data_IF_952357372480
#
_entry.id   IF_952357372480
#
_cell.length_a   1.000
_cell.length_b   1.000
_cell.length_c   1.000
_cell.angle_alpha   90.00
_cell.angle_beta   90.00
_cell.angle_gamma   90.00
#
_symmetry.space_group_name_H-M   'P 1'
#
loop_
_entity.id
_entity.type
_entity.pdbx_description
1 polymer ?
#
# COMPACT_ATOMS: atom_id res chain seq x y z
N UNK A 1 15.36 49.33 -23.61
CA UNK A 1 17.07 49.08 -23.35
C UNK A 1 16.97 47.47 -22.78
N UNK A 2 17.26 46.64 -23.96
CA UNK A 2 18.61 46.10 -24.26
C UNK A 2 18.42 45.08 -22.95
N UNK A 3 18.81 43.78 -23.85
CA UNK A 3 19.49 43.08 -25.10
C UNK A 3 19.92 42.01 -24.29
N UNK A 4 19.43 40.11 -25.32
CA UNK A 4 20.49 39.25 -25.46
C UNK A 4 21.44 38.72 -24.46
N UNK A 5 21.14 37.27 -25.06
CA UNK A 5 22.12 36.65 -25.75
C UNK A 5 21.88 35.57 -25.44
N UNK A 6 20.92 34.39 -26.29
CA UNK A 6 22.07 33.90 -27.78
C UNK A 6 23.20 33.06 -26.85
N UNK A 7 23.42 31.82 -27.62
CA UNK A 7 24.35 30.72 -28.38
C UNK A 7 24.57 29.58 -27.46
N UNK A 8 23.41 28.62 -28.49
CA UNK A 8 24.15 28.18 -29.90
C UNK A 8 25.46 27.70 -29.72
N UNK A 9 24.97 25.63 -30.90
CA UNK A 9 26.24 25.64 -30.88
C UNK A 9 26.77 24.01 -29.74
N UNK A 10 26.68 23.10 -30.53
CA UNK A 10 27.27 22.46 -32.16
C UNK A 10 27.35 20.69 -31.84
N UNK A 11 27.07 20.40 -32.67
CA UNK A 11 26.53 19.63 -33.79
C UNK A 11 28.42 18.91 -34.30
N UNK A 12 28.55 18.17 -34.11
CA UNK A 12 28.63 17.87 -35.84
C UNK A 12 28.95 15.81 -35.82
N UNK A 13 28.88 15.45 -36.62
CA UNK A 13 30.00 14.06 -36.90
C UNK A 13 30.91 13.93 -37.63
N UNK A 14 31.84 13.00 -37.25
CA UNK A 14 32.96 12.32 -38.54
C UNK A 14 32.72 11.02 -38.92
N UNK A 15 32.09 9.90 -40.00
CA UNK A 15 32.87 10.14 -41.13
C UNK A 15 34.40 9.78 -41.16
N UNK A 16 33.94 8.72 -41.64
CA UNK A 16 34.74 8.15 -43.01
C UNK A 16 36.51 8.19 -42.88
N UNK A 17 37.52 7.79 -43.26
CA UNK A 17 37.59 6.73 -44.63
C UNK A 17 38.58 5.59 -45.04
N UNK A 18 38.49 5.18 -45.72
CA UNK A 18 39.68 4.38 -46.83
C UNK A 18 40.57 3.97 -46.55
N UNK A 19 40.94 3.04 -47.10
CA UNK A 19 41.58 2.81 -48.67
C UNK A 19 43.18 2.28 -48.49
N UNK A 20 43.45 1.34 -48.97
CA UNK A 20 44.22 0.75 -50.49
C UNK A 20 45.29 -0.06 -50.04
N UNK A 21 44.92 -1.26 -50.83
CA UNK A 21 45.75 -1.66 -52.17
C UNK A 21 46.84 -1.80 -51.90
N UNK A 22 47.53 -3.39 -52.46
CA UNK A 22 48.72 -3.25 -53.21
C UNK A 22 49.36 -5.07 -52.99
N UNK A 23 49.23 -5.49 -53.97
CA UNK A 23 50.25 -6.21 -53.86
C UNK A 23 50.36 -8.24 -54.03
N UNK A 24 50.36 -8.04 -55.06
CA UNK A 24 50.11 -9.69 -55.84
C UNK A 24 51.48 -10.22 -55.66
N UNK A 25 51.77 -11.15 -55.32
CA UNK A 25 53.41 -12.16 -55.79
C UNK A 25 53.16 -13.23 -55.28
N UNK A 26 52.78 -13.98 -56.61
CA UNK A 26 52.92 -15.33 -56.79
C UNK A 26 54.39 -15.96 -56.67
N UNK A 27 54.30 -16.87 -55.68
CA UNK A 27 55.38 -18.13 -55.74
C UNK A 27 55.27 -19.35 -55.54
N UNK A 28 55.15 -19.88 -56.64
CA UNK A 28 54.71 -21.46 -56.38
C UNK A 28 56.22 -21.86 -55.66
N UNK A 29 56.18 -22.57 -54.70
CA UNK A 29 56.80 -24.02 -54.82
C UNK A 29 56.29 -25.02 -53.96
N UNK A 30 55.89 -26.03 -54.35
CA UNK A 30 55.64 -26.98 -53.72
C UNK A 30 56.21 -27.30 -52.75
N UNK A 31 55.53 -28.28 -51.67
CA UNK A 31 56.44 -29.75 -50.85
C UNK A 31 55.47 -30.08 -50.09
N UNK A 32 55.13 -31.60 -50.14
CA UNK A 32 54.14 -32.64 -49.57
C UNK A 32 53.48 -31.97 -48.23
N UNK A 33 52.65 -32.23 -48.59
CA UNK A 33 51.36 -32.32 -46.88
C UNK A 33 52.03 -32.65 -45.91
N UNK A 34 52.01 -32.20 -44.71
CA UNK A 34 52.27 -32.99 -43.53
C UNK A 34 51.33 -34.10 -43.13
N UNK A 35 51.11 -35.05 -42.47
CA UNK A 35 49.89 -35.76 -42.33
C UNK A 35 49.03 -34.74 -41.05
N UNK A 36 47.77 -35.15 -41.23
CA UNK A 36 47.08 -34.04 -40.22
C UNK A 36 47.29 -34.77 -39.00
N UNK A 37 47.52 -34.04 -37.79
CA UNK A 37 47.24 -34.87 -36.33
C UNK A 37 46.24 -35.67 -35.94
N UNK A 38 46.30 -36.25 -35.47
CA UNK A 38 45.06 -36.72 -35.06
C UNK A 38 43.95 -35.74 -34.23
N UNK A 39 42.76 -36.32 -34.30
CA UNK A 39 41.74 -35.14 -33.76
C UNK A 39 42.19 -34.85 -32.35
N UNK A 40 42.01 -33.99 -31.43
CA UNK A 40 42.09 -33.79 -29.90
C UNK A 40 40.77 -35.34 -29.69
N UNK A 41 40.62 -35.66 -28.38
CA UNK A 41 40.00 -36.51 -27.64
C UNK A 41 38.80 -35.64 -27.38
N UNK A 42 37.68 -35.94 -27.55
CA UNK A 42 36.32 -35.24 -27.22
C UNK A 42 36.10 -34.56 -26.23
N UNK A 43 36.27 -33.67 -25.12
CA UNK A 43 35.74 -33.15 -24.34
C UNK A 43 35.26 -34.13 -23.60
N UNK A 44 35.36 -34.11 -22.65
CA UNK A 44 34.59 -34.99 -21.41
C UNK A 44 33.05 -34.36 -21.34
N UNK A 45 32.23 -34.92 -21.23
CA UNK A 45 30.90 -34.21 -21.08
C UNK A 45 30.50 -33.48 -19.86
N UNK A 46 30.38 -32.46 -19.80
CA UNK A 46 30.15 -31.24 -18.99
C UNK A 46 29.21 -31.80 -17.98
N UNK A 47 29.53 -32.11 -16.45
CA UNK A 47 28.74 -32.46 -15.84
C UNK A 47 27.06 -31.38 -15.50
N UNK A 48 26.26 -32.38 -15.91
CA UNK A 48 24.63 -31.75 -16.06
C UNK A 48 25.05 -30.93 -14.46
N UNK A 49 23.78 -29.85 -14.83
CA UNK A 49 23.74 -28.97 -13.85
C UNK A 49 22.86 -29.39 -12.79
N UNK A 50 23.05 -30.19 -11.34
CA UNK A 50 21.83 -30.78 -10.41
C UNK A 50 21.05 -29.51 -10.38
N UNK A 51 19.78 -30.04 -10.57
CA UNK A 51 18.50 -28.62 -10.52
C UNK A 51 18.67 -28.53 -9.18
N UNK A 52 18.77 -26.97 -8.20
CA UNK A 52 18.84 -26.98 -7.12
C UNK A 52 18.10 -27.31 -6.33
N UNK A 53 18.08 -27.77 -5.17
CA UNK A 53 16.93 -28.72 -4.28
C UNK A 53 15.67 -27.50 -4.41
N UNK A 54 14.22 -27.67 -3.99
CA UNK A 54 12.87 -27.29 -4.03
C UNK A 54 13.23 -26.63 -2.65
N UNK A 55 12.48 -25.09 -2.90
CA UNK A 55 12.62 -24.19 -1.19
C UNK A 55 12.37 -25.21 -0.76
N UNK A 56 12.45 -24.91 0.51
CA UNK A 56 11.69 -25.77 1.86
C UNK A 56 10.41 -24.73 1.82
N UNK A 57 9.27 -25.67 2.33
CA UNK A 57 7.83 -25.21 2.54
C UNK A 57 7.87 -24.14 3.16
N UNK A 58 7.17 -22.79 2.95
CA UNK A 58 6.61 -21.89 3.76
C UNK A 58 6.72 -21.90 5.16
N UNK A 59 6.87 -21.41 6.37
CA UNK A 59 6.65 -21.66 7.41
C UNK A 59 5.28 -21.97 8.02
N UNK A 60 4.50 -22.48 8.43
CA UNK A 60 3.00 -22.80 9.04
C UNK A 60 2.73 -21.25 9.18
N UNK A 61 1.87 -20.55 8.49
CA UNK A 61 0.83 -19.63 9.08
C UNK A 61 0.78 -19.37 10.46
N UNK A 62 1.00 -18.26 11.24
CA UNK A 62 0.81 -18.24 12.19
C UNK A 62 -0.51 -18.48 12.80
N UNK A 63 -1.21 -18.87 13.72
CA UNK A 63 -2.82 -19.40 14.33
C UNK A 63 -3.32 -18.38 14.05
N UNK A 64 -4.72 -18.46 13.25
CA UNK A 64 -5.44 -17.17 13.76
C UNK A 64 -5.63 -16.58 15.27
N UNK A 65 -5.37 -15.41 15.65
CA UNK A 65 -5.23 -14.61 16.75
C UNK A 65 -7.17 -15.66 17.34
N UNK A 66 -6.61 -15.83 18.77
CA UNK A 66 -7.83 -16.40 19.21
C UNK A 66 -9.03 -15.52 19.11
N UNK A 67 -10.22 -16.17 18.59
CA UNK A 67 -11.51 -15.42 18.33
C UNK A 67 -11.86 -14.64 19.39
N UNK A 68 -12.00 -13.82 20.03
CA UNK A 68 -12.53 -12.75 20.84
C UNK A 68 -13.86 -13.41 21.19
N UNK A 69 -14.01 -14.04 22.11
CA UNK A 69 -15.13 -14.76 22.99
C UNK A 69 -15.73 -13.53 24.25
N UNK A 70 -14.94 -12.48 24.37
CA UNK A 70 -15.45 -11.16 25.08
C UNK A 70 -15.99 -10.12 24.15
N UNK A 71 -17.13 -10.90 23.62
CA UNK A 71 -18.63 -9.82 22.94
C UNK A 71 -19.05 -9.15 24.20
N UNK A 72 -18.60 -7.57 24.61
CA UNK A 72 -19.97 -7.17 25.26
C UNK A 72 -20.82 -6.94 23.52
N UNK A 73 -22.03 -7.13 24.18
CA UNK A 73 -23.09 -7.18 23.39
C UNK A 73 -23.21 -6.16 22.34
N UNK A 74 -23.61 -6.18 21.18
CA UNK A 74 -23.79 -5.24 20.47
C UNK A 74 -24.98 -4.11 20.95
N UNK A 75 -26.01 -4.82 21.79
CA UNK A 75 -26.97 -4.01 22.62
C UNK A 75 -26.64 -3.49 23.76
N UNK A 76 -25.45 -2.75 23.79
CA UNK A 76 -24.87 -2.42 25.02
C UNK A 76 -24.88 -1.03 24.35
N UNK A 77 -24.57 -0.84 22.82
CA UNK A 77 -24.03 0.48 22.13
C UNK A 77 -25.21 1.85 22.41
N UNK A 78 -26.09 1.23 23.10
CA UNK A 78 -27.53 2.24 22.88
C UNK A 78 -28.07 2.35 21.72
N UNK A 79 -29.50 3.23 21.96
CA UNK A 79 -30.24 3.44 20.75
C UNK A 79 -29.43 4.13 19.47
N UNK A 80 -30.04 3.58 18.35
CA UNK A 80 -29.67 4.12 17.29
C UNK A 80 -29.74 5.53 17.26
N UNK A 81 -29.01 6.81 17.04
CA UNK A 81 -29.18 7.99 17.05
C UNK A 81 -29.68 8.25 15.04
N UNK A 82 -30.62 9.03 15.30
CA UNK A 82 -30.77 9.49 13.58
C UNK A 82 -29.94 10.56 13.47
N UNK A 83 -29.17 10.36 12.92
CA UNK A 83 -27.93 11.19 12.22
C UNK A 83 -28.67 11.83 10.79
N UNK A 84 -28.56 13.54 11.21
CA UNK A 84 -28.87 14.18 10.05
C UNK A 84 -28.14 13.85 9.03
N UNK A 85 -28.77 13.94 7.63
CA UNK A 85 -28.38 13.84 6.04
C UNK A 85 -26.61 14.14 6.18
N UNK A 86 -26.26 13.49 5.41
CA UNK A 86 -24.17 13.86 5.03
C UNK A 86 -24.35 14.98 4.21
N UNK A 87 -23.60 15.70 4.53
CA UNK A 87 -23.38 16.52 3.40
C UNK A 87 -22.16 16.41 2.39
N UNK A 88 -22.07 17.28 1.27
CA UNK A 88 -21.54 16.63 0.30
C UNK A 88 -20.19 17.63 0.16
N UNK A 89 -19.12 17.15 0.67
CA UNK A 89 -17.41 17.59 0.79
C UNK A 89 -17.06 17.62 -0.32
N UNK A 90 -16.27 18.59 -0.63
CA UNK A 90 -15.15 19.30 -1.36
C UNK A 90 -13.86 18.57 -1.80
N UNK A 91 -13.68 18.04 -0.22
CA UNK A 91 -11.86 17.75 -0.40
C UNK A 91 -12.11 16.55 0.58
N UNK A 92 -11.03 16.07 0.99
CA UNK A 92 -10.40 14.58 1.61
C UNK A 92 -10.89 15.02 2.97
N UNK A 93 -10.29 16.19 3.05
CA UNK A 93 -9.67 16.70 4.90
C UNK A 93 -11.42 16.91 5.47
N UNK A 94 -12.29 17.55 4.41
CA UNK A 94 -13.17 17.83 4.67
C UNK A 94 -14.33 17.26 5.20
N UNK A 95 -14.29 15.94 4.50
CA UNK A 95 -14.92 14.71 4.48
C UNK A 95 -14.14 14.04 5.52
N UNK A 96 -13.17 13.73 5.85
CA UNK A 96 -12.68 13.19 7.25
C UNK A 96 -13.14 13.72 8.41
N UNK A 97 -13.22 14.94 8.25
CA UNK A 97 -13.52 16.00 9.64
C UNK A 97 -15.22 15.33 9.42
N UNK A 98 -15.79 15.72 9.08
CA UNK A 98 -17.50 15.31 8.50
C UNK A 98 -17.49 14.24 9.13
N UNK A 99 -17.27 13.20 8.85
CA UNK A 99 -17.43 11.76 8.91
C UNK A 99 -16.94 11.33 10.37
N UNK A 100 -15.85 11.87 11.10
CA UNK A 100 -15.59 12.09 12.40
C UNK A 100 -16.85 12.46 13.45
N UNK A 101 -17.18 14.00 12.90
CA UNK A 101 -17.91 14.46 13.98
C UNK A 101 -18.86 13.12 13.54
N UNK A 102 -19.55 12.60 12.38
CA UNK A 102 -21.09 12.05 12.31
C UNK A 102 -20.63 10.54 12.72
N UNK A 103 -19.59 9.82 13.29
CA UNK A 103 -19.40 8.96 13.85
C UNK A 103 -19.58 9.56 15.74
N UNK A 104 -19.44 10.45 16.15
CA UNK A 104 -19.41 10.80 17.53
C UNK A 104 -20.66 11.22 17.89
N UNK A 105 -21.47 11.31 16.90
CA UNK A 105 -23.03 11.99 17.07
C UNK A 105 -24.13 10.67 16.80
N UNK A 106 -23.55 9.58 15.91
CA UNK A 106 -24.08 8.59 15.59
C UNK A 106 -23.67 7.68 17.20
N UNK A 107 -23.09 7.44 18.19
CA UNK A 107 -22.67 6.95 18.93
C UNK A 107 -22.53 7.73 20.55
N UNK A 108 -23.23 8.44 20.93
CA UNK A 108 -23.17 9.24 22.08
C UNK A 108 -22.48 8.37 23.09
N UNK A 109 -23.22 7.21 23.27
CA UNK A 109 -22.62 6.59 24.76
C UNK A 109 -21.08 5.99 24.60
N UNK A 110 -20.58 6.07 23.38
CA UNK A 110 -19.17 5.71 23.57
C UNK A 110 -18.39 7.23 22.75
N UNK A 111 -18.67 7.90 22.65
CA UNK A 111 -17.88 8.79 22.19
C UNK A 111 -17.63 9.93 23.16
N UNK A 112 -16.08 10.17 23.55
CA UNK A 112 -16.18 11.29 24.46
C UNK A 112 -15.61 12.62 23.43
N UNK A 113 -15.89 14.00 24.04
CA UNK A 113 -15.08 15.13 23.45
C UNK A 113 -14.75 16.11 24.53
N UNK A 114 -13.65 16.54 24.19
CA UNK A 114 -12.27 17.08 24.45
C UNK A 114 -11.20 16.13 24.91
N UNK A 115 -10.31 16.88 25.77
CA UNK A 115 -8.78 16.49 25.64
C UNK A 115 -8.70 15.24 25.42
N UNK A 116 -7.83 14.13 25.04
CA UNK A 116 -7.69 12.87 25.30
C UNK A 116 -7.10 12.70 26.19
N UNK A 117 -7.31 11.73 27.01
CA UNK A 117 -6.76 11.41 28.35
C UNK A 117 -4.96 10.69 28.25
N UNK A 118 -4.02 11.14 29.17
CA UNK A 118 -2.89 11.26 29.03
C UNK A 118 -1.90 9.80 28.66
N UNK A 119 -2.77 9.06 29.08
CA UNK A 119 -2.82 7.43 28.85
C UNK A 119 -4.01 7.11 28.22
N UNK A 120 -4.09 6.31 27.12
CA UNK A 120 -4.82 5.81 26.35
C UNK A 120 -5.07 4.13 26.00
N UNK A 121 -6.31 3.62 26.01
CA UNK A 121 -6.87 2.22 26.42
C UNK A 121 -6.38 1.35 25.78
N UNK A 122 -6.26 2.45 24.11
CA UNK A 122 -6.32 1.49 22.52
C UNK A 122 -6.38 2.69 21.70
N UNK A 123 -5.57 2.50 20.84
CA UNK A 123 -5.64 3.03 19.89
C UNK A 123 -5.57 2.15 18.61
N UNK A 124 -6.90 2.00 17.75
CA UNK A 124 -7.06 0.85 16.73
C UNK A 124 -6.97 1.94 15.20
N UNK A 125 -6.27 1.70 14.48
CA UNK A 125 -6.11 2.04 13.24
C UNK A 125 -7.17 1.61 12.00
N UNK A 126 -8.00 2.30 11.67
CA UNK A 126 -8.81 1.51 10.82
C UNK A 126 -8.96 2.41 9.29
N UNK A 127 -8.79 1.02 8.14
CA UNK A 127 -9.05 1.98 6.69
C UNK A 127 -10.34 1.55 6.27
N UNK A 128 -11.04 2.71 6.28
CA UNK A 128 -12.39 2.81 5.54
C UNK A 128 -12.44 2.37 4.03
N UNK A 129 -13.30 1.55 2.99
CA UNK A 129 -13.56 1.66 1.72
C UNK A 129 -15.17 2.08 1.88
N UNK A 130 -15.78 3.25 0.69
CA UNK A 130 -16.81 3.95 0.46
C UNK A 130 -16.89 3.12 -1.28
N UNK A 131 -18.26 2.98 -1.09
CA UNK A 131 -19.18 3.31 -2.80
C UNK A 131 -19.07 4.57 -2.77
N UNK A 132 -19.58 5.12 -4.00
CA UNK A 132 -20.01 6.48 -4.63
C UNK A 132 -20.76 7.32 -3.64
N UNK A 133 -21.77 6.17 -3.12
CA UNK A 133 -23.05 7.10 -2.46
C UNK A 133 -22.46 7.62 -0.57
N UNK A 134 -21.17 7.06 -0.36
CA UNK A 134 -21.02 6.86 0.70
C UNK A 134 -21.26 6.07 1.66
N UNK A 135 -22.20 5.15 1.10
CA UNK A 135 -21.62 3.84 1.98
C UNK A 135 -21.01 3.05 2.32
N UNK A 136 -20.28 2.35 2.90
CA UNK A 136 -19.33 1.97 3.66
C UNK A 136 -19.39 0.11 3.06
N UNK A 137 -18.18 0.08 1.92
CA UNK A 137 -17.73 -1.07 1.46
C UNK A 137 -17.64 -2.19 2.19
N UNK A 138 -16.35 -1.79 2.96
CA UNK A 138 -15.45 -2.47 3.86
C UNK A 138 -14.94 -1.75 4.95
N UNK A 139 -14.23 -2.51 5.88
CA UNK A 139 -13.32 -2.35 6.66
C UNK A 139 -12.23 -3.13 6.91
N UNK A 140 -11.20 -2.42 6.66
CA UNK A 140 -10.06 -2.96 7.23
C UNK A 140 -9.22 -2.53 8.53
N UNK A 141 -8.27 -3.73 9.65
CA UNK A 141 -7.95 -3.09 10.31
C UNK A 141 -6.58 -3.11 10.21
N UNK A 142 -6.06 -1.99 9.67
CA UNK A 142 -4.52 -1.38 9.32
C UNK A 142 -3.77 -2.22 10.73
N UNK A 143 -3.77 -1.29 12.30
CA UNK A 143 -3.04 -1.87 12.94
C UNK A 143 -3.92 -1.60 14.04
N UNK A 144 -3.92 -2.96 14.58
CA UNK A 144 -4.83 -3.35 15.98
C UNK A 144 -3.85 -2.49 17.50
N UNK A 145 -4.89 -2.25 18.50
CA UNK A 145 -4.06 -1.58 19.79
C UNK A 145 -3.15 -2.45 20.27
N UNK A 146 -1.99 -1.92 20.92
CA UNK A 146 -0.99 -3.17 21.73
C UNK A 146 -1.55 -3.82 22.78
N UNK A 147 -2.48 -2.96 23.24
CA UNK A 147 -3.18 -3.40 24.25
C UNK A 147 -3.76 -4.92 24.28
N UNK A 148 -3.50 -6.16 24.65
CA UNK A 148 -4.65 -7.08 24.67
C UNK A 148 -5.86 -6.93 24.69
N UNK A 149 -6.17 -5.98 25.81
CA UNK A 149 -7.64 -5.87 26.83
C UNK A 149 -8.04 -4.98 25.83
N UNK A 150 -7.35 -4.69 24.93
CA UNK A 150 -8.21 -3.29 24.48
C UNK A 150 -8.73 -3.91 23.40
N UNK A 151 -8.71 -5.12 22.56
CA UNK A 151 -9.27 -5.55 21.39
C UNK A 151 -10.67 -5.61 20.75
N UNK A 152 -11.79 -5.15 22.02
CA UNK A 152 -12.75 -5.04 21.42
C UNK A 152 -12.61 -3.82 21.00
N UNK A 153 -11.92 -2.94 21.02
CA UNK A 153 -11.87 -1.74 20.65
C UNK A 153 -12.44 -1.46 19.60
N UNK A 154 -11.53 -2.27 18.56
CA UNK A 154 -12.15 -2.80 17.06
C UNK A 154 -13.30 -2.68 16.66
N UNK A 155 -14.13 -3.50 17.70
CA UNK A 155 -15.52 -3.93 17.17
C UNK A 155 -16.46 -2.70 17.38
N UNK A 156 -16.13 -1.52 18.39
CA UNK A 156 -17.02 -0.52 18.86
C UNK A 156 -15.91 0.20 17.87
N UNK A 157 -15.12 0.24 17.03
CA UNK A 157 -15.02 2.03 16.42
C UNK A 157 -15.65 1.15 14.70
N UNK A 158 -15.65 -0.21 14.59
CA UNK A 158 -16.14 -0.41 13.19
C UNK A 158 -17.61 -0.36 13.18
N UNK A 159 -19.00 -0.31 14.35
CA UNK A 159 -19.84 -0.17 15.21
C UNK A 159 -20.17 1.15 14.44
N UNK A 160 -19.12 1.56 15.53
CA UNK A 160 -19.25 3.58 14.95
C UNK A 160 -19.20 3.58 13.77
N UNK A 161 -18.31 3.19 12.93
CA UNK A 161 -18.22 3.67 11.34
C UNK A 161 -19.69 2.75 10.95
N UNK A 162 -20.30 1.45 11.07
CA UNK A 162 -21.36 1.36 10.30
C UNK A 162 -22.72 2.31 11.04
N UNK A 163 -22.92 2.77 12.02
CA UNK A 163 -24.23 3.33 12.33
C UNK A 163 -24.01 5.49 11.75
N UNK A 164 -22.89 5.60 11.34
CA UNK A 164 -22.72 6.84 11.04
C UNK A 164 -22.90 6.84 9.44
N UNK A 165 -22.56 5.90 8.67
CA UNK A 165 -22.94 5.83 7.32
C UNK A 165 -24.81 5.81 6.94
N UNK A 166 -24.89 6.39 5.70
CA UNK A 166 -24.04 7.03 4.47
C UNK A 166 -23.36 8.33 4.99
N UNK A 167 -22.14 8.25 4.86
CA UNK A 167 -21.45 9.23 4.83
C UNK A 167 -21.56 10.55 3.66
N UNK A 168 -22.48 10.36 3.06
CA UNK A 168 -22.73 10.96 1.34
C UNK A 168 -21.51 10.71 0.45
N UNK A 169 -22.25 11.35 -0.31
CA UNK A 169 -21.79 11.09 -2.35
C UNK A 169 -20.32 11.94 -1.95
N UNK A 170 -19.42 10.44 -2.24
CA UNK A 170 -17.64 10.59 -2.76
C UNK A 170 -17.39 10.79 -3.89
N UNK A 171 -18.26 10.90 -4.80
CA UNK A 171 -18.19 10.39 -6.43
C UNK A 171 -17.32 11.61 -7.20
N UNK A 172 -17.12 12.82 -6.40
CA UNK A 172 -16.77 13.95 -6.79
C UNK A 172 -15.34 13.70 -6.23
N UNK A 173 -15.23 13.57 -4.87
CA UNK A 173 -13.32 13.06 -4.40
C UNK A 173 -12.81 12.15 -5.10
N UNK A 174 -11.34 12.31 -5.20
CA UNK A 174 -9.82 11.27 -5.94
C UNK A 174 -10.40 9.91 -5.47
N UNK A 175 -10.27 9.62 -6.15
CA UNK A 175 -9.97 8.06 -6.16
C UNK A 175 -8.75 8.01 -5.89
N UNK A 176 -8.56 6.50 -4.57
CA UNK A 176 -9.60 5.45 -3.96
C UNK A 176 -10.21 6.16 -3.28
N UNK A 177 -11.31 5.64 -3.30
CA UNK A 177 -12.46 5.91 -1.91
C UNK A 177 -12.52 5.68 -0.88
N UNK A 178 -11.13 5.83 0.16
CA UNK A 178 -11.11 5.22 0.86
C UNK A 178 -9.95 6.10 1.97
N UNK A 179 -10.10 5.89 2.84
CA UNK A 179 -9.54 6.71 4.50
C UNK A 179 -8.98 6.39 5.51
N UNK A 180 -8.20 6.48 6.27
CA UNK A 180 -7.70 5.72 7.35
C UNK A 180 -8.13 6.87 8.51
N UNK A 181 -8.69 5.88 9.45
CA UNK A 181 -9.17 6.78 10.95
C UNK A 181 -8.42 5.90 12.03
N UNK A 182 -8.10 6.99 12.72
CA UNK A 182 -7.57 6.56 13.75
C UNK A 182 -8.68 6.75 15.12
N UNK A 183 -8.71 5.75 15.95
CA UNK A 183 -9.44 5.81 17.12
C UNK A 183 -8.41 6.20 18.83
N UNK A 184 -8.96 7.10 19.24
CA UNK A 184 -8.41 7.66 20.14
C UNK A 184 -9.56 6.91 21.89
N UNK A 185 -9.08 5.45 21.97
CA UNK A 185 -10.05 5.13 23.10
C UNK A 185 -9.66 5.28 25.18
N UNK A 186 -10.29 6.00 25.69
CA UNK A 186 -10.18 5.88 26.90
C UNK A 186 -10.29 4.59 27.31
N UNK A 187 -10.33 4.98 29.35
CA UNK A 187 -10.44 3.54 30.11
C UNK A 187 -11.79 3.24 29.92
N UNK A 188 -12.90 4.18 29.95
CA UNK A 188 -14.21 3.56 29.91
C UNK A 188 -14.78 3.21 28.72
N UNK A 189 -13.45 2.91 27.28
CA UNK A 189 -13.90 2.36 26.15
C UNK A 189 -14.49 3.28 25.17
N UNK A 190 -14.62 4.73 25.63
CA UNK A 190 -15.33 5.63 24.54
C UNK A 190 -14.00 5.84 23.92
N UNK A 191 -14.68 6.24 22.46
CA UNK A 191 -13.08 7.15 21.67
C UNK A 191 -13.59 8.16 20.96
N UNK A 192 -12.53 8.63 20.32
CA UNK A 192 -12.41 9.87 20.02
C UNK A 192 -11.55 10.02 18.87
N UNK A 193 -12.63 10.34 17.33
CA UNK A 193 -11.71 10.06 16.10
C UNK A 193 -10.47 11.09 16.43
N UNK A 194 -8.93 10.84 15.57
CA UNK A 194 -8.18 11.67 16.03
C UNK A 194 -8.00 13.09 15.39
N UNK A 195 -9.14 13.25 14.21
CA UNK A 195 -8.88 13.87 13.13
C UNK A 195 -9.66 15.63 14.24
N UNK A 196 -10.53 14.66 14.95
CA UNK A 196 -11.03 16.04 15.89
C UNK A 196 -10.30 16.33 17.38
N UNK A 197 -9.29 16.00 17.22
CA UNK A 197 -8.26 16.49 18.57
C UNK A 197 -7.69 17.72 18.30
#
# INVERSE_FOLDING_TARGET
>A
MRSTDEDKDGFAPRRAALARIGGLTLLLAGCAAPKPPPPPPAPAPLPVPVPPPPPPPPPPAPPPPPAFTGRRPLADLGPMVLVPPAQTARSWDEFKRAAARRMVVASPNFAYLGKPPPMLFGIPILEIELNADGSVRDISVTRPPANVEAQDTIAIAKEAIYRAAPYGDVSRLAKPWKWTEVFLFNDKRQFKPRILD
#
